data_IF_365299008741
#
_entry.id   IF_365299008741
#
_cell.length_a   1.000
_cell.length_b   1.000
_cell.length_c   1.000
_cell.angle_alpha   90.00
_cell.angle_beta   90.00
_cell.angle_gamma   90.00
#
_symmetry.space_group_name_H-M   'P 1'
#
loop_
_entity.id
_entity.type
_entity.pdbx_description
1 polymer ?
#
# COMPACT_ATOMS: atom_id res chain seq x y z
N UNK A 1 22.89 -19.35 -46.26
CA UNK A 1 22.49 -19.57 -44.55
C UNK A 1 21.43 -18.24 -43.97
N UNK A 2 20.51 -17.87 -44.16
CA UNK A 2 19.65 -17.27 -43.35
C UNK A 2 20.17 -17.18 -41.69
N UNK A 3 20.45 -16.76 -41.21
CA UNK A 3 19.29 -15.93 -39.85
C UNK A 3 19.60 -14.59 -39.05
N UNK A 4 18.40 -14.35 -38.25
CA UNK A 4 17.99 -13.03 -38.32
C UNK A 4 18.87 -12.69 -36.81
N UNK A 5 18.53 -11.31 -36.65
CA UNK A 5 17.61 -10.32 -35.30
C UNK A 5 19.24 -10.09 -34.31
N UNK A 6 18.70 -8.71 -34.75
CA UNK A 6 19.01 -8.21 -33.44
C UNK A 6 17.88 -7.41 -32.49
N UNK A 7 16.20 -7.73 -32.22
CA UNK A 7 15.68 -7.03 -31.09
C UNK A 7 16.74 -5.70 -30.67
N UNK A 8 16.06 -4.27 -30.79
CA UNK A 8 16.70 -2.99 -30.45
C UNK A 8 15.60 -2.47 -29.40
N UNK A 9 15.80 -2.82 -27.75
CA UNK A 9 14.58 -2.27 -27.01
C UNK A 9 14.76 -0.80 -26.97
N UNK A 10 13.70 -0.05 -27.82
CA UNK A 10 13.79 1.32 -27.78
C UNK A 10 13.44 1.85 -26.56
N UNK A 11 13.90 2.28 -25.93
CA UNK A 11 13.93 3.03 -24.26
C UNK A 11 12.95 4.24 -24.79
N UNK A 12 11.64 3.81 -23.83
CA UNK A 12 10.59 4.47 -24.16
C UNK A 12 10.58 6.51 -23.47
N UNK A 13 10.72 7.06 -24.33
CA UNK A 13 11.10 8.69 -23.68
C UNK A 13 9.73 8.76 -22.15
N UNK A 14 9.82 9.10 -21.77
CA UNK A 14 8.61 9.56 -20.30
C UNK A 14 8.34 10.76 -20.45
N UNK A 15 7.46 11.44 -20.95
CA UNK A 15 6.96 13.05 -20.45
C UNK A 15 6.25 13.30 -19.31
N UNK A 16 6.26 14.52 -19.04
CA UNK A 16 5.61 14.60 -17.67
C UNK A 16 4.00 15.44 -18.32
N UNK A 17 2.89 15.08 -17.31
CA UNK A 17 1.68 15.24 -17.70
C UNK A 17 1.67 16.46 -17.91
N UNK A 18 1.85 17.84 -17.26
CA UNK A 18 1.99 19.15 -17.11
C UNK A 18 2.50 19.05 -18.91
N UNK A 19 3.39 18.94 -19.27
CA UNK A 19 4.34 19.32 -20.33
C UNK A 19 3.26 18.58 -21.72
N UNK A 20 2.40 17.40 -21.64
CA UNK A 20 2.04 16.71 -22.66
C UNK A 20 0.55 17.78 -22.58
N UNK A 21 0.14 18.65 -21.13
CA UNK A 21 -0.84 19.19 -21.16
C UNK A 21 -0.86 20.43 -21.64
N UNK A 22 0.40 21.08 -21.49
CA UNK A 22 0.40 22.39 -22.43
C UNK A 22 0.91 22.26 -23.69
N UNK A 23 1.60 20.83 -24.55
CA UNK A 23 1.28 20.45 -25.81
C UNK A 23 0.01 20.51 -26.60
N UNK A 24 -0.62 19.74 -25.61
CA UNK A 24 -2.33 19.24 -26.62
C UNK A 24 -3.33 20.81 -26.27
N UNK A 25 -2.97 21.62 -25.37
CA UNK A 25 -3.89 22.94 -25.18
C UNK A 25 -3.36 24.44 -26.13
N UNK A 26 -1.59 24.13 -26.65
CA UNK A 26 -1.26 24.82 -27.67
C UNK A 26 -2.08 24.46 -29.17
N UNK A 27 -2.50 23.33 -29.33
CA UNK A 27 -2.80 22.57 -30.69
C UNK A 27 -4.35 23.05 -30.38
N UNK A 28 -5.00 22.64 -29.29
CA UNK A 28 -6.71 23.17 -29.10
C UNK A 28 -7.05 23.94 -29.24
N UNK A 29 -6.77 24.92 -27.71
CA UNK A 29 -7.18 26.08 -27.55
C UNK A 29 -6.11 27.59 -27.86
N UNK A 30 -4.83 27.10 -28.75
CA UNK A 30 -4.23 28.58 -29.28
C UNK A 30 -3.90 28.48 -30.71
N UNK A 31 -4.67 26.91 -31.61
CA UNK A 31 -5.06 26.77 -32.99
C UNK A 31 -3.42 26.76 -33.71
N UNK A 32 -2.20 26.00 -33.03
CA UNK A 32 -1.08 25.83 -33.45
C UNK A 32 -1.12 24.58 -34.24
N UNK A 33 -0.50 24.66 -35.23
CA UNK A 33 -0.92 23.23 -36.38
C UNK A 33 0.27 22.09 -35.52
N UNK A 34 -0.08 20.90 -35.50
CA UNK A 34 0.40 19.66 -34.78
C UNK A 34 2.46 19.76 -35.25
N UNK A 35 2.14 19.74 -37.16
CA UNK A 35 2.87 19.97 -37.51
C UNK A 35 3.99 20.80 -37.24
N UNK A 36 3.70 22.40 -37.09
CA UNK A 36 4.52 23.46 -36.34
C UNK A 36 5.01 22.83 -35.01
N UNK A 37 4.24 22.80 -33.90
CA UNK A 37 4.95 21.67 -32.86
C UNK A 37 5.85 20.52 -32.60
N UNK A 38 5.58 19.97 -33.25
CA UNK A 38 5.98 18.23 -34.04
C UNK A 38 8.17 19.15 -34.40
N UNK A 39 7.69 20.32 -35.01
CA UNK A 39 9.13 20.63 -35.41
C UNK A 39 9.58 21.18 -34.29
N UNK A 40 9.02 22.05 -33.73
CA UNK A 40 10.06 23.26 -32.55
C UNK A 40 9.86 22.44 -31.01
N UNK A 41 9.37 21.28 -30.99
CA UNK A 41 9.32 20.49 -29.87
C UNK A 41 10.04 19.13 -29.74
N UNK A 42 10.25 19.26 -31.37
CA UNK A 42 10.96 17.28 -31.63
C UNK A 42 10.14 16.44 -31.59
N UNK A 43 8.85 16.42 -31.57
CA UNK A 43 7.81 15.46 -31.22
C UNK A 43 7.60 14.64 -32.30
N UNK A 44 7.32 13.45 -32.39
CA UNK A 44 6.33 12.95 -32.85
C UNK A 44 5.09 13.34 -33.17
N UNK A 45 4.39 13.51 -34.52
CA UNK A 45 2.88 13.36 -34.70
C UNK A 45 2.19 12.47 -34.47
N UNK A 46 2.23 11.73 -33.88
CA UNK A 46 1.46 10.64 -33.74
C UNK A 46 1.48 10.26 -32.19
N UNK A 47 2.39 11.29 -31.00
CA UNK A 47 1.97 11.83 -30.16
C UNK A 47 1.30 12.62 -29.69
N UNK A 48 1.54 13.35 -30.53
CA UNK A 48 0.88 14.93 -30.21
C UNK A 48 -0.40 14.96 -30.80
N UNK A 49 -0.97 14.26 -31.60
CA UNK A 49 -2.34 13.63 -32.13
C UNK A 49 -2.94 12.68 -30.72
N UNK A 50 -2.30 11.87 -30.08
CA UNK A 50 -2.87 11.11 -29.15
C UNK A 50 -2.92 12.10 -27.36
N UNK A 51 -2.51 12.69 -27.58
CA UNK A 51 -2.37 14.16 -26.29
C UNK A 51 -3.52 14.71 -26.46
N UNK A 52 -3.90 15.22 -27.87
CA UNK A 52 -4.56 16.40 -28.04
C UNK A 52 -6.25 15.23 -27.92
N UNK A 53 -6.22 13.76 -28.70
CA UNK A 53 -7.14 13.23 -28.33
C UNK A 53 -7.87 12.78 -26.78
N UNK A 54 -6.72 13.06 -26.24
CA UNK A 54 -6.89 12.98 -25.02
C UNK A 54 -7.33 13.73 -24.13
N UNK A 55 -6.84 15.03 -24.49
CA UNK A 55 -7.72 15.96 -24.04
C UNK A 55 -8.85 16.08 -24.25
N UNK A 56 -9.36 15.74 -25.23
CA UNK A 56 -10.73 16.21 -25.82
C UNK A 56 -11.71 14.80 -24.99
N UNK A 57 -11.19 14.11 -24.90
CA UNK A 57 -11.76 12.79 -24.13
C UNK A 57 -12.05 13.34 -22.55
N UNK A 58 -11.15 13.72 -21.71
CA UNK A 58 -11.30 14.18 -20.64
C UNK A 58 -11.92 15.61 -20.38
N UNK A 59 -11.98 16.72 -21.46
CA UNK A 59 -12.90 17.89 -21.08
C UNK A 59 -14.09 17.69 -21.69
N UNK A 60 -14.61 16.26 -22.28
CA UNK A 60 -16.26 16.05 -22.67
C UNK A 60 -16.46 14.96 -21.41
N UNK A 61 -15.36 14.96 -20.48
CA UNK A 61 -16.16 13.57 -19.05
C UNK A 61 -15.37 12.27 -19.39
N UNK A 62 -14.94 12.22 -20.27
CA UNK A 62 -14.56 10.87 -20.61
C UNK A 62 -13.46 10.35 -19.74
N UNK A 63 -13.11 8.96 -19.68
CA UNK A 63 -11.53 8.34 -19.27
C UNK A 63 -11.20 8.61 -20.34
N UNK A 64 -9.96 9.36 -20.62
CA UNK A 64 -8.96 9.48 -21.30
C UNK A 64 -7.80 8.34 -21.44
N UNK A 65 -7.15 7.64 -22.24
CA UNK A 65 -6.45 6.48 -22.83
C UNK A 65 -4.97 6.85 -21.44
N UNK A 66 -5.36 5.74 -20.66
CA UNK A 66 -3.79 5.83 -19.88
C UNK A 66 -3.74 6.85 -18.07
N UNK A 67 -2.74 7.60 -18.25
CA UNK A 67 -2.71 8.44 -17.17
C UNK A 67 -3.52 9.98 -17.63
N UNK A 68 -3.94 10.06 -16.43
CA UNK A 68 -5.30 11.27 -16.73
C UNK A 68 -3.84 12.67 -17.11
N UNK A 69 -4.08 13.57 -17.98
CA UNK A 69 -3.65 14.80 -18.42
C UNK A 69 -4.11 15.86 -17.07
N UNK A 70 -5.55 16.58 -17.20
CA UNK A 70 -6.04 17.15 -16.30
C UNK A 70 -5.74 16.64 -14.83
N UNK A 71 -5.60 17.96 -14.26
CA UNK A 71 -5.69 17.99 -12.64
C UNK A 71 -6.86 17.31 -12.55
N UNK A 72 -7.75 17.87 -12.75
CA UNK A 72 -9.41 17.50 -12.39
C UNK A 72 -9.47 15.92 -12.41
N UNK A 73 -9.16 15.31 -13.93
CA UNK A 73 -9.60 13.75 -14.07
C UNK A 73 -8.70 13.20 -12.89
N UNK A 74 -6.83 13.73 -13.01
CA UNK A 74 -6.29 13.24 -12.07
C UNK A 74 -7.04 12.82 -10.76
N UNK A 75 -7.49 13.86 -10.23
CA UNK A 75 -8.41 13.96 -8.93
C UNK A 75 -9.69 13.06 -8.81
N UNK A 76 -10.32 12.86 -10.20
CA UNK A 76 -11.52 11.83 -9.94
C UNK A 76 -11.19 10.80 -10.08
N UNK A 77 -9.65 10.00 -10.65
CA UNK A 77 -9.30 8.76 -10.48
C UNK A 77 -8.66 8.50 -9.73
N UNK A 78 -7.84 9.07 -8.52
CA UNK A 78 -7.75 8.93 -7.19
C UNK A 78 -9.00 8.58 -6.35
N UNK A 79 -9.93 9.59 -6.37
CA UNK A 79 -11.36 9.55 -5.41
C UNK A 79 -11.94 8.35 -6.24
N UNK A 80 -12.41 7.94 -7.18
CA UNK A 80 -12.66 6.32 -7.37
C UNK A 80 -11.95 5.02 -7.38
N UNK A 81 -10.53 5.51 -7.07
CA UNK A 81 -9.91 4.26 -6.85
C UNK A 81 -10.22 4.53 -4.96
N UNK A 82 -10.08 5.57 -4.10
CA UNK A 82 -10.28 5.48 -2.76
C UNK A 82 -11.89 4.77 -2.63
N UNK A 83 -12.77 5.27 -3.27
CA UNK A 83 -14.50 4.73 -2.93
C UNK A 83 -14.05 3.65 -3.58
N UNK A 84 -13.66 2.74 -4.20
CA UNK A 84 -13.61 1.43 -4.13
C UNK A 84 -12.77 0.70 -3.32
N UNK A 85 -11.68 1.20 -2.93
CA UNK A 85 -11.01 0.70 -1.61
C UNK A 85 -11.80 0.73 -0.59
N UNK A 86 -12.61 1.63 -0.07
CA UNK A 86 -13.14 2.06 1.03
C UNK A 86 -14.43 1.24 1.21
N UNK A 87 -15.23 1.12 -0.62
CA UNK A 87 -16.30 -0.01 -0.27
C UNK A 87 -15.73 -1.49 -0.10
N UNK A 88 -14.71 -2.10 -0.81
CA UNK A 88 -14.32 -3.19 -0.32
C UNK A 88 -14.06 -3.41 0.69
N UNK A 89 -13.60 -2.54 1.68
CA UNK A 89 -13.38 -2.53 3.31
C UNK A 89 -14.15 -2.56 3.94
N UNK A 90 -15.53 -1.75 3.74
CA UNK A 90 -16.47 -1.71 4.39
C UNK A 90 -17.02 -2.89 3.89
N UNK A 91 -17.22 -3.88 2.93
CA UNK A 91 -17.79 -4.84 2.98
C UNK A 91 -17.31 -6.33 3.64
N UNK A 92 -15.86 -6.10 4.08
CA UNK A 92 -14.89 -7.05 4.62
C UNK A 92 -15.33 -6.72 6.27
N UNK A 93 -15.49 -5.62 6.45
CA UNK A 93 -15.92 -5.33 7.88
C UNK A 93 -17.29 -5.87 8.59
N UNK A 94 -17.91 -5.13 7.31
CA UNK A 94 -19.49 -6.10 7.69
C UNK A 94 -19.65 -7.67 7.39
N UNK A 95 -19.09 -8.58 6.66
CA UNK A 95 -18.96 -9.83 6.63
C UNK A 95 -18.35 -10.42 7.37
N UNK A 96 -17.75 -9.13 9.20
CA UNK A 96 -17.29 -10.43 10.21
C UNK A 96 -18.25 -10.35 11.05
N UNK A 97 -18.85 -9.08 10.80
CA UNK A 97 -19.75 -8.42 12.12
C UNK A 97 -19.25 -7.62 13.01
N UNK A 98 -17.67 -6.93 12.96
CA UNK A 98 -17.13 -6.55 13.61
C UNK A 98 -17.79 -5.54 14.93
N UNK A 99 -19.17 -4.92 14.37
CA UNK A 99 -20.00 -4.08 15.29
C UNK A 99 -20.44 -5.01 16.18
N UNK A 100 -19.83 -6.50 16.71
CA UNK A 100 -20.56 -7.01 17.74
C UNK A 100 -19.54 -8.17 18.50
N UNK A 101 -18.69 -7.84 17.93
CA UNK A 101 -17.56 -8.93 18.79
C UNK A 101 -17.17 -9.01 19.98
N UNK A 102 -16.84 -9.11 20.72
CA UNK A 102 -17.02 -9.37 22.50
C UNK A 102 -15.26 -9.36 22.31
N UNK A 103 -14.60 -9.35 23.57
CA UNK A 103 -13.18 -8.92 23.90
C UNK A 103 -12.31 -10.04 22.92
N UNK A 104 -11.80 -9.84 21.57
CA UNK A 104 -11.32 -10.73 20.93
C UNK A 104 -9.77 -9.72 21.01
N UNK A 105 -8.93 -10.36 21.15
CA UNK A 105 -7.14 -9.76 20.86
C UNK A 105 -7.33 -9.02 19.35
N UNK A 106 -7.07 -8.43 18.96
CA UNK A 106 -6.77 -7.67 17.88
C UNK A 106 -6.33 -8.30 16.66
N UNK A 107 -5.06 -9.02 16.98
CA UNK A 107 -4.53 -9.99 16.11
C UNK A 107 -4.97 -10.99 15.69
N UNK A 108 -6.16 -11.46 16.29
CA UNK A 108 -7.15 -12.79 15.83
C UNK A 108 -7.89 -12.36 15.04
N UNK A 109 -8.36 -11.40 15.49
CA UNK A 109 -9.48 -10.09 14.67
C UNK A 109 -8.84 -10.27 13.05
N UNK A 110 -8.04 -10.04 12.77
CA UNK A 110 -6.33 -9.72 11.74
C UNK A 110 -6.07 -11.26 11.08
N UNK A 111 -6.24 -12.48 11.80
CA UNK A 111 -5.88 -13.37 10.95
C UNK A 111 -7.28 -14.17 10.74
N UNK A 112 -8.28 -13.78 11.19
CA UNK A 112 -9.57 -14.35 10.74
C UNK A 112 -10.08 -13.42 9.63
N UNK A 113 -10.10 -12.52 9.38
CA UNK A 113 -10.29 -11.56 8.32
C UNK A 113 -9.23 -11.83 7.13
N UNK A 114 -7.69 -12.21 7.43
CA UNK A 114 -7.04 -12.44 6.09
C UNK A 114 -7.70 -13.96 5.70
N UNK A 115 -8.47 -14.80 5.75
CA UNK A 115 -9.29 -15.67 5.50
C UNK A 115 -9.92 -14.99 3.87
N UNK A 116 -10.19 -14.31 3.83
CA UNK A 116 -11.27 -13.38 2.89
C UNK A 116 -10.33 -12.36 2.20
N UNK A 117 -9.28 -11.57 2.72
CA UNK A 117 -8.72 -10.70 1.91
C UNK A 117 -7.30 -10.41 2.41
N UNK A 118 -6.18 -9.83 2.27
CA UNK A 118 -5.29 -9.45 1.43
C UNK A 118 -4.71 -9.23 3.51
N UNK A 119 -3.59 -9.67 3.89
CA UNK A 119 -3.61 -8.83 5.51
C UNK A 119 -3.57 -7.45 5.26
N UNK A 120 -2.58 -6.78 4.01
CA UNK A 120 -2.76 -5.61 3.97
C UNK A 120 -3.47 -4.61 4.14
N UNK A 121 -4.48 -5.09 3.23
CA UNK A 121 -6.11 -4.52 3.08
C UNK A 121 -6.46 -4.54 4.79
N UNK A 122 -6.63 -5.58 5.14
CA UNK A 122 -7.21 -5.91 6.50
C UNK A 122 -6.40 -5.37 7.45
N UNK A 123 -4.99 -4.90 7.75
CA UNK A 123 -4.44 -4.15 8.85
C UNK A 123 -4.84 -2.60 8.49
N UNK A 124 -5.05 -2.13 7.24
CA UNK A 124 -5.38 -0.61 6.89
C UNK A 124 -6.84 -0.51 7.04
N UNK A 125 -7.80 -1.49 6.91
CA UNK A 125 -9.02 -1.49 7.23
C UNK A 125 -9.23 -1.23 8.71
N UNK A 126 -8.63 -1.89 9.85
CA UNK A 126 -8.68 -1.50 11.15
C UNK A 126 -7.61 -0.80 12.29
N UNK A 127 -6.62 -0.12 10.71
CA UNK A 127 -5.94 0.84 11.36
C UNK A 127 -4.68 -0.15 12.34
N UNK A 128 -4.34 -1.05 12.15
CA UNK A 128 -3.00 -1.75 13.05
C UNK A 128 -1.38 -1.97 11.84
N UNK A 129 -0.35 -1.74 12.40
CA UNK A 129 0.68 -1.95 12.19
C UNK A 129 0.83 -3.70 11.39
N UNK A 130 1.31 -3.80 10.14
CA UNK A 130 1.67 -4.87 9.25
C UNK A 130 2.73 -5.45 10.13
N UNK A 131 3.42 -4.54 10.25
CA UNK A 131 4.48 -4.93 11.17
C UNK A 131 4.59 -5.79 12.40
N UNK A 132 3.74 -5.06 13.21
CA UNK A 132 2.96 -5.40 14.57
C UNK A 132 2.04 -6.43 14.64
N UNK A 133 1.44 -6.67 13.94
CA UNK A 133 0.72 -7.89 13.26
C UNK A 133 2.17 -8.95 13.16
N UNK A 134 2.86 -8.79 12.50
CA UNK A 134 3.66 -10.01 12.40
C UNK A 134 4.81 -10.32 13.17
N UNK A 135 4.58 -9.31 13.94
CA UNK A 135 6.12 -9.28 15.11
C UNK A 135 4.87 -9.79 16.66
N UNK A 136 3.81 -10.01 16.42
CA UNK A 136 2.69 -10.85 17.77
C UNK A 136 2.77 -11.88 16.84
N UNK A 137 2.32 -12.35 15.68
CA UNK A 137 2.55 -13.71 15.07
C UNK A 137 4.17 -14.45 15.59
N UNK A 138 4.56 -13.73 15.18
CA UNK A 138 6.23 -14.18 15.60
C UNK A 138 6.30 -15.11 16.96
N UNK A 139 6.15 -13.80 17.94
CA UNK A 139 5.76 -13.95 19.47
C UNK A 139 5.03 -15.51 19.93
N UNK A 140 4.01 -15.69 19.17
CA UNK A 140 3.26 -17.15 19.48
C UNK A 140 4.26 -17.87 18.92
N UNK A 141 4.57 -18.41 17.81
CA UNK A 141 4.96 -18.96 17.46
C UNK A 141 6.71 -19.46 17.59
N UNK A 142 7.22 -18.40 18.48
CA UNK A 142 8.48 -18.86 18.83
C UNK A 142 8.52 -18.88 20.24
N UNK A 143 8.97 -20.64 20.76
CA UNK A 143 9.35 -20.34 22.05
C UNK A 143 9.91 -19.52 22.46
N UNK A 144 9.31 -18.83 23.61
CA UNK A 144 10.33 -18.35 24.76
C UNK A 144 11.30 -18.88 25.27
N UNK A 145 11.99 -18.67 25.11
CA UNK A 145 13.69 -19.44 26.07
C UNK A 145 13.32 -19.47 27.41
N UNK A 146 12.93 -20.75 28.20
CA UNK A 146 12.80 -21.09 29.44
C UNK A 146 14.17 -20.38 29.74
N UNK A 147 14.47 -19.23 30.55
CA UNK A 147 15.27 -18.52 31.23
C UNK A 147 15.31 -19.23 32.67
N UNK A 148 16.71 -19.95 32.91
CA UNK A 148 16.79 -20.34 34.21
C UNK A 148 16.35 -19.49 35.41
N UNK A 149 16.39 -18.28 35.21
CA UNK A 149 15.93 -17.26 36.13
C UNK A 149 14.15 -17.16 36.28
N UNK A 150 13.91 -17.43 35.42
CA UNK A 150 12.36 -17.29 35.16
C UNK A 150 11.67 -18.70 35.77
N UNK A 151 11.97 -19.90 36.18
CA UNK A 151 12.05 -21.03 36.16
C UNK A 151 12.30 -20.94 37.90
N UNK A 152 13.24 -20.47 38.50
CA UNK A 152 13.93 -20.02 39.74
C UNK A 152 12.33 -19.12 40.48
N UNK A 153 12.41 -17.93 39.46
CA UNK A 153 11.41 -16.91 39.90
C UNK A 153 9.84 -17.45 40.10
N UNK A 154 9.69 -18.29 38.97
CA UNK A 154 8.28 -19.27 39.16
C UNK A 154 8.34 -20.65 40.27
N UNK A 155 9.44 -20.67 40.62
CA UNK A 155 9.33 -21.24 41.64
C UNK A 155 9.44 -20.61 43.17
N UNK A 156 10.10 -20.12 43.46
CA UNK A 156 9.65 -19.10 44.42
C UNK A 156 8.46 -18.26 44.99
N UNK A 157 7.59 -17.77 43.66
CA UNK A 157 6.55 -17.31 43.89
C UNK A 157 5.52 -18.58 44.10
N UNK A 158 6.10 -19.73 43.73
CA UNK A 158 5.21 -21.51 44.00
C UNK A 158 4.87 -21.10 45.60
N UNK A 159 6.20 -21.39 46.18
CA UNK A 159 7.15 -21.97 47.31
C UNK A 159 6.30 -20.55 48.33
N UNK A 160 6.28 -19.19 47.84
CA UNK A 160 5.72 -18.67 48.59
C UNK A 160 3.89 -18.14 48.57
N UNK A 161 3.60 -19.29 48.41
CA UNK A 161 1.74 -19.14 48.51
C UNK A 161 1.32 -18.23 47.56
N UNK A 162 1.74 -17.52 45.78
CA UNK A 162 1.76 -16.68 45.50
C UNK A 162 1.82 -15.18 45.74
N UNK A 163 2.02 -15.09 47.06
CA UNK A 163 1.91 -13.77 48.14
C UNK A 163 3.00 -12.81 47.35
N UNK A 164 3.78 -13.22 46.84
CA UNK A 164 4.89 -12.11 45.84
C UNK A 164 4.46 -11.56 44.67
N UNK A 165 4.62 -10.65 44.44
CA UNK A 165 4.43 -9.99 42.92
C UNK A 165 6.15 -9.63 42.28
N UNK A 166 5.93 -9.37 41.19
CA UNK A 166 6.69 -8.46 40.57
C UNK A 166 7.60 -7.29 41.30
N UNK A 167 7.12 -7.13 41.82
CA UNK A 167 8.11 -5.80 42.50
C UNK A 167 8.66 -5.98 44.02
N UNK A 168 8.90 -6.87 44.14
CA UNK A 168 9.92 -7.97 45.45
C UNK A 168 10.72 -8.73 44.74
N UNK A 169 10.98 -8.54 43.86
CA UNK A 169 12.21 -9.91 43.32
C UNK A 169 13.20 -8.79 42.79
N UNK A 170 14.26 -8.72 43.44
CA UNK A 170 15.34 -7.97 43.06
C UNK A 170 16.25 -8.59 42.73
N UNK A 171 16.82 -8.57 41.30
CA UNK A 171 17.61 -9.28 40.63
C UNK A 171 19.10 -9.14 42.21
N UNK A 172 19.61 -9.78 42.32
CA UNK A 172 20.66 -9.80 43.40
C UNK A 172 22.14 -9.41 42.22
N UNK A 173 22.67 -8.38 42.40
CA UNK A 173 23.77 -8.42 41.22
C UNK A 173 25.12 -9.22 41.57
N UNK A 174 24.79 -10.40 41.86
CA UNK A 174 25.84 -11.20 41.74
C UNK A 174 25.55 -12.50 41.19
N UNK A 175 25.57 -12.53 39.57
CA UNK A 175 25.73 -14.02 39.22
C UNK A 175 26.80 -13.24 37.74
N UNK A 176 27.92 -13.80 37.84
CA UNK A 176 29.06 -13.82 36.73
C UNK A 176 28.23 -14.47 34.81
N UNK A 177 28.03 -13.31 34.27
CA UNK A 177 27.79 -13.52 32.61
C UNK A 177 28.67 -14.74 32.16
N UNK A 178 27.97 -15.20 30.95
CA UNK A 178 29.00 -16.17 30.17
C UNK A 178 30.38 -15.71 30.05
#
# INVERSE_FOLDING_TARGET
MTDKTTDTTKNRRTFDPAFKLQVARMVREQGVSVSQVCREMKLTESVVRRWVHQLDDESAGRPGIGKPLTAEQQRIRELEAEVRRLKSDNELLKSFGLLRTGNKVIHDVVTELAKQAPIKQVCQALDISRSGYYAARRRVNTPKPICQDSVHAQAVFLASGRTYGSRRFECSPACPGP
#
